data_IF_411590996592
#
_entry.id   IF_411590996592
#
_cell.length_a   1.000
_cell.length_b   1.000
_cell.length_c   1.000
_cell.angle_alpha   90.00
_cell.angle_beta   90.00
_cell.angle_gamma   90.00
#
_symmetry.space_group_name_H-M   'P 1'
#
loop_
_entity.id
_entity.type
_entity.pdbx_description
1 polymer ?
#
# COMPACT_ATOMS: atom_id res chain seq x y z
N UNK A 1 20.52 6.90 -1.16
CA UNK A 1 19.43 6.38 -2.63
C UNK A 1 19.26 4.83 -2.75
N UNK A 2 18.39 4.50 -2.78
CA UNK A 2 18.16 3.38 -2.82
C UNK A 2 17.04 3.16 -3.93
N UNK A 3 17.30 2.67 -5.16
CA UNK A 3 16.92 1.81 -6.39
C UNK A 3 15.48 1.73 -6.31
N UNK A 4 14.91 2.23 -7.27
CA UNK A 4 13.26 1.85 -7.08
C UNK A 4 13.12 0.39 -7.38
N UNK A 5 13.78 -0.10 -8.02
CA UNK A 5 13.36 -1.84 -8.20
C UNK A 5 13.40 -2.68 -7.39
N UNK A 6 14.41 -2.29 -6.37
CA UNK A 6 15.00 -2.67 -4.74
C UNK A 6 14.05 -2.47 -3.96
N UNK A 7 12.69 -1.49 -3.80
CA UNK A 7 12.01 -1.11 -3.14
C UNK A 7 10.29 -1.51 -3.34
N UNK A 8 9.85 -1.77 -5.06
CA UNK A 8 8.60 -1.24 -5.07
C UNK A 8 8.17 -2.48 -5.44
N UNK A 9 6.88 -2.32 -4.60
CA UNK A 9 6.18 -3.56 -4.66
C UNK A 9 6.21 -4.39 -3.80
N UNK A 10 7.02 -4.32 -2.86
CA UNK A 10 7.56 -4.94 -1.66
C UNK A 10 6.64 -4.54 0.09
N UNK A 11 6.41 -5.44 0.32
CA UNK A 11 5.54 -4.50 1.94
C UNK A 11 6.80 -5.06 2.72
N UNK A 12 6.11 -3.68 3.44
CA UNK A 12 7.37 -3.69 4.65
C UNK A 12 6.12 -3.52 5.81
N UNK A 13 6.76 -3.45 7.34
CA UNK A 13 6.45 -3.07 8.76
C UNK A 13 7.30 -2.10 9.13
N UNK A 14 6.94 -0.93 10.01
CA UNK A 14 7.12 0.02 10.36
C UNK A 14 7.90 -0.54 11.54
N UNK A 15 9.13 0.43 11.75
CA UNK A 15 9.82 -0.05 13.09
C UNK A 15 9.63 0.14 14.05
N UNK A 16 9.88 -0.27 15.18
CA UNK A 16 9.27 -0.19 16.53
C UNK A 16 9.66 1.41 16.91
N UNK A 17 9.41 2.37 17.91
CA UNK A 17 9.99 3.37 18.10
C UNK A 17 11.11 3.45 18.80
N UNK A 18 11.34 2.39 19.71
CA UNK A 18 12.91 1.84 20.29
C UNK A 18 14.14 1.86 19.16
N UNK A 19 13.73 0.56 18.06
CA UNK A 19 14.18 0.59 16.68
C UNK A 19 14.66 2.32 16.19
N UNK A 20 13.45 2.99 15.60
CA UNK A 20 13.72 4.54 15.20
C UNK A 20 14.75 4.94 16.33
N UNK A 21 14.69 5.39 17.37
CA UNK A 21 15.21 6.05 18.66
C UNK A 21 17.32 5.07 18.18
N UNK A 22 16.83 4.47 18.54
CA UNK A 22 18.36 3.68 17.91
C UNK A 22 19.50 3.87 17.01
N UNK A 23 18.60 4.54 15.93
CA UNK A 23 19.07 4.75 14.69
C UNK A 23 19.21 6.40 14.56
N UNK A 24 19.11 6.83 15.82
CA UNK A 24 19.19 8.93 16.16
C UNK A 24 17.86 9.30 15.29
N UNK A 25 16.93 8.22 14.36
CA UNK A 25 15.76 9.09 13.74
C UNK A 25 15.25 9.28 14.27
N UNK A 26 14.83 10.70 14.38
CA UNK A 26 13.90 11.42 15.88
C UNK A 26 12.44 11.18 15.41
N UNK A 27 11.95 10.44 16.36
CA UNK A 27 10.07 10.57 16.29
C UNK A 27 9.23 11.52 15.51
N UNK A 28 9.66 13.18 15.84
CA UNK A 28 8.71 13.85 15.35
C UNK A 28 9.00 13.71 13.57
N UNK A 29 9.92 13.30 12.87
CA UNK A 29 9.88 13.01 11.26
C UNK A 29 8.46 12.29 10.77
N UNK A 30 7.72 11.34 11.51
CA UNK A 30 7.05 10.56 10.97
C UNK A 30 5.62 11.05 11.23
N UNK A 31 5.04 12.28 10.24
CA UNK A 31 3.74 12.66 9.80
C UNK A 31 2.83 11.46 9.56
N UNK A 32 2.62 10.37 10.31
CA UNK A 32 2.18 9.09 10.13
C UNK A 32 1.55 8.62 11.18
N UNK A 33 0.20 8.43 11.29
CA UNK A 33 -0.94 8.18 12.27
C UNK A 33 -0.48 6.94 13.22
N UNK A 34 0.00 6.99 14.44
CA UNK A 34 0.26 5.63 14.83
C UNK A 34 -0.65 4.42 14.87
N UNK A 35 -2.02 4.14 14.21
CA UNK A 35 -2.44 3.21 13.47
C UNK A 35 -1.87 2.87 12.17
N UNK A 36 -1.57 3.07 11.36
CA UNK A 36 -1.00 3.57 10.22
C UNK A 36 0.39 2.47 10.77
N UNK A 37 0.90 2.88 11.90
CA UNK A 37 2.20 2.61 12.07
C UNK A 37 2.36 1.19 12.46
N UNK A 38 1.19 0.53 12.82
CA UNK A 38 0.48 -0.73 13.61
C UNK A 38 0.48 -1.94 12.57
N UNK A 39 0.60 -1.42 11.10
CA UNK A 39 -0.31 -2.04 9.85
C UNK A 39 1.29 -2.41 8.62
N UNK A 40 1.04 -3.20 8.44
CA UNK A 40 2.12 -3.73 6.93
C UNK A 40 1.83 -2.83 5.79
N UNK A 41 2.32 -2.09 5.42
CA UNK A 41 2.62 -1.50 3.53
C UNK A 41 2.74 -1.61 2.69
N UNK A 42 2.51 -1.73 1.99
CA UNK A 42 3.23 -1.97 0.53
C UNK A 42 3.45 -0.41 -0.36
N UNK A 43 4.85 -0.77 -0.56
CA UNK A 43 5.67 0.23 -1.32
C UNK A 43 5.02 0.47 -2.89
N UNK A 44 4.69 1.61 -2.97
CA UNK A 44 4.52 2.14 -4.84
C UNK A 44 5.48 2.64 -5.30
N UNK A 45 5.88 3.74 -5.14
CA UNK A 45 6.82 3.96 -5.68
C UNK A 45 8.14 4.79 -4.29
N UNK A 46 8.89 5.91 -5.36
CA UNK A 46 9.74 7.02 -4.42
C UNK A 46 9.07 8.20 -4.56
N UNK A 47 9.03 9.02 -3.89
CA UNK A 47 8.68 10.17 -3.88
C UNK A 47 9.90 11.05 -4.34
N UNK A 48 9.26 11.90 -5.75
CA UNK A 48 10.29 12.47 -6.38
C UNK A 48 10.84 14.03 -5.56
N UNK A 49 11.91 13.97 -5.37
CA UNK A 49 12.34 15.22 -4.91
C UNK A 49 12.62 14.95 -3.76
N UNK A 50 12.47 13.90 -2.52
CA UNK A 50 12.92 13.39 -1.26
C UNK A 50 13.84 12.21 -1.25
N UNK A 51 14.86 12.01 -1.15
CA UNK A 51 16.04 11.79 -0.88
C UNK A 51 15.98 10.16 0.10
N UNK A 52 15.31 9.40 -0.12
CA UNK A 52 15.63 8.30 0.65
C UNK A 52 13.87 7.93 0.77
N UNK A 53 12.80 8.74 0.60
CA UNK A 53 11.58 8.98 1.05
C UNK A 53 10.69 7.91 -0.11
N UNK A 54 9.82 6.92 0.51
CA UNK A 54 9.12 6.07 -0.63
C UNK A 54 7.14 6.32 -0.49
N UNK A 55 6.65 6.10 -1.01
CA UNK A 55 5.28 6.00 -1.16
C UNK A 55 4.56 5.19 -0.37
N UNK A 56 4.31 4.77 0.60
CA UNK A 56 3.27 3.59 0.65
C UNK A 56 1.53 3.49 1.35
N UNK A 57 1.19 2.20 0.83
CA UNK A 57 -0.28 2.68 1.43
C UNK A 57 -0.37 1.15 2.39
N UNK A 58 -1.03 1.58 2.87
CA UNK A 58 -1.69 0.25 3.79
C UNK A 58 -1.80 -0.56 4.26
N UNK A 59 -1.62 -1.92 4.42
CA UNK A 59 -2.52 -3.06 4.86
C UNK A 59 -3.11 -3.61 5.67
N UNK A 60 -4.54 -4.11 5.58
CA UNK A 60 -5.73 -4.38 7.32
C UNK A 60 -5.77 -5.14 6.27
N UNK A 61 -6.48 -6.03 7.44
CA UNK A 61 -7.29 -7.16 7.39
C UNK A 61 -8.91 -7.00 7.40
N UNK A 62 -9.24 -6.00 7.55
CA UNK A 62 -10.44 -5.03 7.78
C UNK A 62 -10.75 -4.11 6.78
N UNK A 63 -11.72 -4.50 5.34
CA UNK A 63 -12.15 -3.22 4.91
C UNK A 63 -13.57 -2.55 5.50
N UNK A 64 -13.22 -1.35 5.18
CA UNK A 64 -14.64 -0.49 5.49
C UNK A 64 -15.75 -0.42 4.50
N UNK A 65 -15.15 0.24 3.46
CA UNK A 65 -15.89 0.24 2.19
C UNK A 65 -15.26 -0.57 0.87
N UNK A 66 -16.11 -1.18 0.49
CA UNK A 66 -15.16 -2.07 -1.05
C UNK A 66 -14.76 -1.53 -2.42
N UNK A 67 -15.02 -0.02 -2.18
CA UNK A 67 -14.45 0.74 -3.14
C UNK A 67 -13.18 1.65 -2.98
N UNK A 68 -12.52 1.70 -1.71
CA UNK A 68 -11.24 2.14 -0.99
C UNK A 68 -10.60 1.14 -0.93
N UNK A 69 -10.79 0.10 -1.18
CA UNK A 69 -9.87 -1.25 -0.90
C UNK A 69 -9.70 -2.53 -2.10
N UNK A 70 -8.54 -3.02 -2.17
CA UNK A 70 -8.43 -3.68 -3.16
C UNK A 70 -7.85 -4.99 -2.42
N UNK A 71 -8.75 -6.16 -2.27
CA UNK A 71 -8.27 -7.20 -1.69
C UNK A 71 -7.27 -8.12 -2.26
N UNK A 72 -5.76 -8.43 -1.68
CA UNK A 72 -4.80 -9.28 -1.87
C UNK A 72 -4.95 -10.75 -1.43
N UNK A 73 -4.52 -11.38 -2.99
CA UNK A 73 -4.76 -12.75 -2.71
C UNK A 73 -3.83 -13.57 -1.13
N UNK A 74 -4.94 -14.58 -0.93
CA UNK A 74 -5.52 -15.28 -1.37
C UNK A 74 -7.21 -14.81 -0.83
N UNK A 75 -6.93 -13.94 -0.52
CA UNK A 75 -8.91 -12.69 -0.20
C UNK A 75 -9.39 -12.99 -1.05
N UNK A 76 -10.52 -13.32 -1.73
CA UNK A 76 -11.44 -13.40 -2.57
C UNK A 76 -11.63 -11.77 -3.17
N UNK A 77 -11.93 -12.22 -4.90
CA UNK A 77 -11.72 -10.61 -5.51
C UNK A 77 -13.43 -9.92 -5.12
N UNK A 78 -14.63 -11.21 -4.85
CA UNK A 78 -15.51 -11.21 -5.06
C UNK A 78 -16.09 -9.37 -4.44
N UNK A 79 -16.54 -8.34 -5.58
CA UNK A 79 -17.23 -7.36 -5.28
C UNK A 79 -15.93 -6.40 -5.50
N UNK A 80 -14.81 -6.60 -5.53
CA UNK A 80 -13.86 -5.43 -5.75
C UNK A 80 -13.43 -5.74 -7.27
N UNK A 81 -12.89 -4.20 -7.91
CA UNK A 81 -12.33 -4.07 -9.03
C UNK A 81 -11.20 -5.16 -9.75
N UNK A 82 -10.47 -4.79 -8.88
CA UNK A 82 -9.27 -5.56 -9.44
C UNK A 82 -8.81 -6.32 -7.96
N UNK A 83 -7.86 -7.41 -7.89
CA UNK A 83 -7.25 -8.29 -6.28
C UNK A 83 -5.92 -8.51 -7.44
N UNK A 84 -4.73 -7.67 -6.00
CA UNK A 84 -3.58 -8.29 -5.84
C UNK A 84 -2.90 -9.40 -5.85
N UNK A 85 -1.91 -9.91 -6.55
CA UNK A 85 -1.02 -11.37 -6.17
C UNK A 85 0.14 -10.96 -5.35
N UNK A 86 0.68 -11.44 -4.74
CA UNK A 86 1.74 -11.79 -4.26
C UNK A 86 2.58 -12.62 -5.40
N UNK A 87 4.00 -12.81 -5.18
CA UNK A 87 4.85 -13.35 -5.81
C UNK A 87 4.98 -14.73 -5.51
N UNK A 88 4.67 -15.64 -6.21
CA UNK A 88 5.05 -17.33 -6.25
C UNK A 88 6.44 -17.28 -6.45
N UNK A 89 6.98 -17.98 -5.30
CA UNK A 89 8.05 -18.73 -5.36
C UNK A 89 8.36 -19.96 -5.92
N UNK A 90 9.41 -20.59 -7.17
CA UNK A 90 9.87 -22.00 -7.05
C UNK A 90 10.86 -22.20 -6.15
N UNK A 91 10.74 -23.48 -5.79
CA UNK A 91 10.89 -23.76 -5.07
C UNK A 91 11.47 -25.33 -5.12
N UNK A 92 12.48 -26.42 -4.26
CA UNK A 92 12.43 -27.32 -4.36
C UNK A 92 11.87 -28.24 -3.02
N UNK A 93 11.01 -29.09 -3.57
CA UNK A 93 10.27 -30.01 -2.70
C UNK A 93 10.52 -31.29 -2.89
N UNK A 94 11.29 -32.41 -1.90
CA UNK A 94 11.43 -33.84 -2.34
C UNK A 94 12.49 -34.10 -3.78
N UNK A 95 13.24 -33.18 -4.12
CA UNK A 95 13.58 -33.26 -5.64
C UNK A 95 12.63 -32.90 -7.07
N UNK A 96 11.81 -32.38 -6.47
CA UNK A 96 10.86 -31.87 -7.21
C UNK A 96 10.66 -30.22 -7.26
N UNK A 97 11.03 -29.26 -8.65
CA UNK A 97 10.46 -27.98 -8.62
C UNK A 97 8.82 -27.67 -8.03
N UNK A 98 9.23 -27.40 -7.09
CA UNK A 98 7.31 -26.76 -6.21
C UNK A 98 7.65 -25.41 -6.34
N UNK A 99 6.16 -24.84 -7.04
CA UNK A 99 5.45 -23.53 -6.34
C UNK A 99 5.25 -23.05 -5.18
N UNK A 100 6.02 -22.50 -4.29
CA UNK A 100 5.38 -21.96 -3.46
C UNK A 100 4.47 -20.94 -3.16
N UNK A 101 3.59 -20.82 -2.76
CA UNK A 101 2.23 -19.99 -2.66
C UNK A 101 2.76 -18.93 -1.29
N UNK A 102 3.27 -17.59 -1.88
CA UNK A 102 3.34 -16.83 -0.96
C UNK A 102 1.84 -16.04 -0.63
N UNK A 103 1.99 -16.40 1.03
CA UNK A 103 0.38 -15.96 1.52
C UNK A 103 0.32 -14.65 2.38
N UNK A 104 -0.49 -14.31 2.86
CA UNK A 104 -0.72 -13.24 3.81
C UNK A 104 -1.10 -14.10 4.82
N UNK A 105 -1.19 -14.53 6.02
CA UNK A 105 -1.79 -14.62 7.14
C UNK A 105 -3.06 -15.11 7.25
N UNK A 106 -3.74 -13.90 7.54
CA UNK A 106 -4.81 -13.15 7.34
C UNK A 106 -5.40 -12.76 5.93
N UNK A 107 -6.94 -12.65 5.52
CA UNK A 107 -7.37 -12.23 4.81
C UNK A 107 -6.87 -10.76 4.76
N UNK A 108 -6.42 -9.71 3.22
CA UNK A 108 -5.56 -8.74 3.80
C UNK A 108 -6.47 -7.65 2.54
N UNK A 109 -6.29 -6.68 2.62
CA UNK A 109 -6.69 -5.65 1.90
C UNK A 109 -6.00 -4.23 2.29
N UNK A 110 -5.53 -3.80 0.41
CA UNK A 110 -4.71 -2.82 0.47
C UNK A 110 -5.73 -1.73 0.70
N UNK A 111 -5.40 -0.47 1.21
CA UNK A 111 -6.38 0.48 1.43
C UNK A 111 -5.62 1.57 0.15
N UNK A 112 -6.86 2.14 -0.58
CA UNK A 112 -6.24 2.79 -2.16
C UNK A 112 -6.39 4.42 -1.98
N UNK A 113 -7.22 4.77 -0.85
CA UNK A 113 -7.96 6.09 -0.82
C UNK A 113 -6.35 7.21 -0.08
N UNK A 114 -5.49 6.40 0.55
CA UNK A 114 -4.75 7.22 1.46
C UNK A 114 -3.27 7.00 1.12
N UNK A 115 -2.40 7.45 0.67
CA UNK A 115 -1.04 7.06 0.63
C UNK A 115 -0.23 8.17 2.02
N UNK A 116 1.46 7.40 2.36
CA UNK A 116 1.50 8.01 3.44
C UNK A 116 3.13 8.21 2.80
N UNK A 117 3.87 8.97 3.02
CA UNK A 117 5.67 9.54 2.48
C UNK A 117 6.29 9.33 3.33
N UNK A 118 7.21 8.13 3.43
CA UNK A 118 8.19 8.04 4.76
C UNK A 118 9.64 7.59 4.19
N UNK A 119 10.42 7.90 4.86
CA UNK A 119 12.02 7.50 4.50
C UNK A 119 11.86 5.90 4.73
N UNK A 120 12.96 5.11 3.86
CA UNK A 120 12.94 4.07 4.02
C UNK A 120 13.74 3.42 5.11
N UNK A 121 14.78 4.29 5.62
CA UNK A 121 15.12 3.43 6.89
C UNK A 121 14.28 3.33 7.90
N UNK A 122 12.64 3.81 8.05
CA UNK A 122 12.01 3.75 9.41
C UNK A 122 11.36 2.15 8.81
N UNK A 123 11.48 1.96 7.52
CA UNK A 123 10.65 0.49 7.13
C UNK A 123 11.93 -0.57 7.32
N UNK A 124 11.27 -1.64 8.29
CA UNK A 124 11.15 -3.49 7.51
C UNK A 124 10.68 -4.01 6.28
N UNK A 125 11.49 -5.04 5.98
CA UNK A 125 10.88 -5.48 4.88
C UNK A 125 10.28 -6.84 5.93
N UNK A 126 8.76 -7.00 5.19
CA UNK A 126 7.98 -8.18 5.40
C UNK A 126 8.61 -9.08 5.04
N UNK A 127 8.55 -10.32 5.64
CA UNK A 127 8.60 -11.21 5.58
C UNK A 127 7.87 -12.83 5.66
N UNK A 128 7.85 -14.12 4.61
CA UNK A 128 6.67 -14.93 5.20
C UNK A 128 7.63 -16.11 6.17
N UNK A 129 6.68 -16.56 6.60
CA UNK A 129 7.47 -17.81 7.17
C UNK A 129 8.61 -18.41 7.21
N UNK A 130 9.01 -18.38 6.39
CA UNK A 130 9.82 -19.44 5.62
C UNK A 130 11.40 -17.60 5.56
N UNK A 131 11.22 -16.86 5.78
CA UNK A 131 12.24 -15.48 5.79
C UNK A 131 12.13 -14.62 4.61
N UNK A 132 11.07 -15.25 3.52
CA UNK A 132 11.37 -15.02 2.31
C UNK A 132 10.59 -13.77 2.15
N UNK A 133 10.65 -12.15 1.33
CA UNK A 133 10.28 -11.01 1.23
C UNK A 133 8.88 -10.92 0.60
N UNK A 134 8.08 -10.51 1.17
CA UNK A 134 6.72 -10.05 0.26
C UNK A 134 6.74 -9.18 -0.59
N UNK A 135 6.29 -9.63 -1.78
CA UNK A 135 6.32 -8.71 -2.97
C UNK A 135 5.32 -8.82 -3.92
N UNK A 136 4.63 -7.85 -4.41
CA UNK A 136 3.53 -7.98 -5.56
C UNK A 136 4.23 -8.13 -7.13
N UNK A 137 3.46 -8.56 -7.88
CA UNK A 137 4.56 -8.95 -9.70
C UNK A 137 4.26 -7.59 -10.28
N UNK A 138 5.58 -6.94 -10.88
CA UNK A 138 5.83 -5.55 -10.84
C UNK A 138 4.52 -5.27 -12.38
N UNK A 139 4.62 -6.98 -13.32
CA UNK A 139 3.62 -6.41 -14.27
C UNK A 139 2.44 -7.25 -14.23
N UNK A 140 1.27 -7.46 -15.29
CA UNK A 140 0.46 -8.67 -15.03
C UNK A 140 -0.83 -8.12 -14.25
N UNK A 141 -1.81 -9.21 -14.82
CA UNK A 141 -2.65 -8.63 -13.77
C UNK A 141 -2.77 -9.48 -12.12
N UNK A 142 -3.28 -8.53 -11.42
CA UNK A 142 -3.22 -8.77 -9.86
C UNK A 142 -1.21 -8.03 -9.38
N UNK A 143 -1.07 -7.60 -10.91
CA UNK A 143 0.20 -6.79 -10.60
C UNK A 143 0.01 -5.31 -9.93
N UNK A 144 1.39 -4.65 -9.92
CA UNK A 144 1.47 -3.38 -9.77
C UNK A 144 1.17 -2.22 -10.31
N UNK A 145 1.44 -2.33 -12.05
CA UNK A 145 1.14 -2.03 -13.15
C UNK A 145 -0.93 -1.68 -13.21
N UNK A 146 -1.24 -2.89 -12.95
CA UNK A 146 -2.51 -2.91 -12.89
C UNK A 146 -3.35 -1.61 -11.55
N UNK A 147 -2.51 -1.83 -10.50
CA UNK A 147 -2.46 -1.07 -9.27
C UNK A 147 -2.73 0.10 -9.37
N UNK A 148 -1.51 0.80 -10.15
CA UNK A 148 -1.39 1.71 -10.48
C UNK A 148 -2.34 2.56 -11.23
N UNK A 149 -2.87 1.74 -12.47
CA UNK A 149 -3.69 2.31 -13.05
C UNK A 149 -4.68 2.25 -12.73
N UNK A 150 -5.38 1.32 -11.71
CA UNK A 150 -6.67 1.49 -10.37
C UNK A 150 -6.35 2.75 -9.73
N UNK A 151 -5.73 2.99 -9.03
CA UNK A 151 -5.34 4.04 -8.37
C UNK A 151 -5.84 5.12 -9.02
N UNK A 152 -5.30 5.70 -9.84
CA UNK A 152 -4.93 6.34 -11.28
C UNK A 152 -6.70 7.23 -11.68
N UNK A 153 -7.50 5.84 -11.71
CA UNK A 153 -8.75 6.27 -12.21
C UNK A 153 -9.67 6.62 -11.11
N UNK A 154 -9.41 5.83 -9.89
CA UNK A 154 -9.83 6.04 -8.57
C UNK A 154 -9.80 7.31 -8.53
N UNK A 155 -8.82 7.93 -8.44
CA UNK A 155 -8.35 9.53 -7.87
C UNK A 155 -9.07 10.51 -8.88
N UNK A 156 -9.15 10.04 -10.37
CA UNK A 156 -9.81 10.92 -11.40
C UNK A 156 -11.63 10.61 -11.24
N UNK A 157 -12.09 9.84 -10.59
CA UNK A 157 -13.37 10.02 -10.13
C UNK A 157 -13.80 10.85 -8.94
N UNK A 158 -12.57 10.53 -8.02
CA UNK A 158 -12.64 11.15 -6.48
C UNK A 158 -12.75 12.73 -7.20
N UNK A 159 -11.42 13.16 -7.86
CA UNK A 159 -11.62 14.67 -8.21
C UNK A 159 -12.66 15.18 -9.28
N UNK A 160 -13.30 14.24 -9.83
CA UNK A 160 -14.50 14.63 -10.53
C UNK A 160 -15.62 14.77 -9.50
N UNK A 161 -15.90 13.84 -8.52
CA UNK A 161 -16.80 13.62 -7.62
C UNK A 161 -16.56 15.65 -6.34
N UNK A 162 -15.71 15.75 -5.97
CA UNK A 162 -15.49 16.95 -5.55
C UNK A 162 -15.62 18.29 -6.32
N UNK A 163 -15.03 18.01 -7.62
CA UNK A 163 -15.79 19.51 -8.30
C UNK A 163 -17.49 19.51 -8.70
N UNK A 164 -18.14 18.18 -8.78
CA UNK A 164 -19.56 18.24 -8.95
C UNK A 164 -20.51 18.70 -7.59
N UNK A 165 -19.43 18.47 -6.16
CA UNK A 165 -20.05 18.91 -5.14
C UNK A 165 -19.72 20.18 -4.96
N UNK A 166 -18.78 20.49 -5.48
CA UNK A 166 -18.82 22.37 -4.99
C UNK A 166 -19.30 22.91 -5.96
N UNK A 167 -20.02 22.85 -6.72
CA UNK A 167 -20.88 23.40 -7.73
C UNK A 167 -22.42 23.60 -7.67
N UNK A 168 -22.24 22.72 -7.02
CA UNK A 168 -24.17 21.99 -6.38
C UNK A 168 -24.28 23.16 -5.04
N UNK A 169 -22.90 23.91 -4.08
CA UNK A 169 -23.29 24.61 -3.33
C UNK A 169 -24.29 25.67 -3.79
N UNK A 170 -25.51 26.25 -3.35
CA UNK A 170 -26.36 27.58 -3.80
C UNK A 170 -25.17 28.82 -2.75
N UNK A 171 -25.16 29.80 -3.45
CA UNK A 171 -24.93 30.73 -3.36
C UNK A 171 -26.16 31.20 -2.17
N UNK A 172 -26.16 30.78 -0.93
CA UNK A 172 -27.49 31.45 0.05
C UNK A 172 -26.64 32.68 0.08
N UNK A 173 -26.60 33.67 -0.94
CA UNK A 173 -26.24 34.93 -0.74
C UNK A 173 -27.46 35.86 -0.17
N UNK A 174 -27.44 36.46 1.06
CA UNK A 174 -28.80 37.02 1.56
C UNK A 174 -30.06 37.74 1.22
N UNK A 175 -30.50 38.31 1.17
CA UNK A 175 -31.63 39.11 0.73
C UNK A 175 -32.34 39.02 2.35
N UNK A 176 -31.23 40.07 2.92
CA UNK A 176 -31.90 41.01 3.88
C UNK A 176 -32.52 42.23 3.67
N UNK A 177 -33.86 42.50 4.01
CA UNK A 177 -34.56 43.67 3.56
C UNK A 177 -34.60 44.63 4.20
#
# INVERSE_FOLDING_TARGET
>A
MVPLKDVQGRVYKFKSRSECLGLGLGIPTLDVPDVVRSHMVLVLDIVPGKLDYVKVMTITSTPKDNRDYVPISPTPKKGFAIQLRLRNRPGWYHGDAVLFFTILPKNSYLKIDSYYEVPIQVLVEAKDKLGNPLMVWPKHQGGLGELRDHVRRCDLIRGRDKLYHMTEKPSEEEDDV
#
